data_IF_116855241473
#
_entry.id   IF_116855241473
#
_cell.length_a   1.000
_cell.length_b   1.000
_cell.length_c   1.000
_cell.angle_alpha   90.00
_cell.angle_beta   90.00
_cell.angle_gamma   90.00
#
_symmetry.space_group_name_H-M   'P 1'
#
loop_
_entity.id
_entity.type
_entity.pdbx_description
1 polymer ?
#
# COMPACT_ATOMS: atom_id res chain seq x y z
N UNK A 1 24.70 -21.63 2.18
CA UNK A 1 25.63 -21.37 1.61
C UNK A 1 26.23 -20.22 2.70
N UNK A 2 27.85 -20.48 3.11
CA UNK A 2 28.49 -19.33 4.28
C UNK A 2 28.82 -18.22 3.42
N UNK A 3 28.10 -16.55 4.29
CA UNK A 3 28.59 -15.55 3.77
C UNK A 3 29.17 -14.48 4.48
N UNK A 4 29.91 -14.10 4.57
CA UNK A 4 30.85 -13.34 5.56
C UNK A 4 30.67 -11.41 5.14
N UNK A 5 29.78 -11.08 5.71
CA UNK A 5 29.91 -9.47 5.97
C UNK A 5 30.59 -8.66 6.96
N UNK A 6 30.84 -7.33 6.42
CA UNK A 6 31.32 -6.53 7.34
C UNK A 6 30.30 -5.91 8.18
N UNK A 7 30.27 -5.85 9.62
CA UNK A 7 28.97 -4.91 10.01
C UNK A 7 29.80 -3.97 10.71
N UNK A 8 29.61 -3.05 10.73
CA UNK A 8 29.78 -1.98 11.94
C UNK A 8 29.44 -2.11 13.47
N UNK A 9 30.66 -1.74 14.35
CA UNK A 9 30.71 -2.96 15.96
C UNK A 9 29.14 -1.87 16.75
N UNK A 10 28.67 -0.63 16.24
CA UNK A 10 27.48 0.05 16.71
C UNK A 10 26.45 -1.00 16.02
N UNK A 11 26.35 -1.53 14.95
CA UNK A 11 24.99 -1.89 14.65
C UNK A 11 24.84 -3.71 15.15
N UNK A 12 26.37 -4.25 14.68
CA UNK A 12 26.30 -5.39 15.52
C UNK A 12 25.51 -5.58 17.44
N UNK A 13 26.33 -4.41 18.29
CA UNK A 13 25.68 -4.56 19.05
C UNK A 13 23.76 -4.35 19.62
N UNK A 14 23.03 -3.23 18.74
CA UNK A 14 21.73 -3.78 18.18
C UNK A 14 21.38 -4.40 17.95
N UNK A 15 21.99 -4.90 16.69
CA UNK A 15 21.29 -6.31 16.48
C UNK A 15 21.62 -7.55 17.34
N UNK A 16 22.52 -7.58 18.24
CA UNK A 16 22.59 -8.40 19.70
C UNK A 16 21.22 -8.19 20.79
N UNK A 17 21.19 -7.36 21.17
CA UNK A 17 20.16 -6.59 22.10
C UNK A 17 18.83 -6.74 21.53
N UNK A 18 18.17 -6.64 20.07
CA UNK A 18 17.26 -6.92 19.45
C UNK A 18 16.67 -8.66 19.43
N UNK A 19 17.99 -9.31 19.42
CA UNK A 19 18.12 -10.67 19.22
C UNK A 19 17.49 -11.16 20.86
N UNK A 20 18.13 -10.45 21.82
CA UNK A 20 17.92 -11.06 23.19
C UNK A 20 16.75 -10.55 23.57
N UNK A 21 16.14 -9.29 23.44
CA UNK A 21 14.82 -9.14 23.79
C UNK A 21 13.73 -10.07 23.09
N UNK A 22 13.74 -10.61 21.80
CA UNK A 22 12.73 -11.40 20.90
C UNK A 22 13.12 -13.15 21.36
N UNK A 23 13.98 -13.21 21.94
CA UNK A 23 14.05 -14.21 22.50
C UNK A 23 14.90 -14.96 21.32
N UNK A 24 15.51 -14.78 19.84
CA UNK A 24 15.79 -15.62 19.22
C UNK A 24 17.36 -15.07 18.86
N UNK A 25 18.12 -16.57 18.21
CA UNK A 25 19.53 -16.48 17.51
C UNK A 25 19.89 -14.92 16.96
N UNK A 26 21.00 -14.84 16.98
CA UNK A 26 21.25 -13.48 15.88
C UNK A 26 20.95 -13.92 14.78
N UNK A 27 21.45 -15.43 13.84
CA UNK A 27 21.56 -16.12 12.43
C UNK A 27 19.77 -15.51 12.01
N UNK A 28 18.94 -16.28 13.16
CA UNK A 28 17.21 -16.24 12.91
C UNK A 28 16.91 -14.67 12.38
N UNK A 29 17.25 -13.51 13.28
CA UNK A 29 17.15 -12.23 13.12
C UNK A 29 17.81 -11.94 11.82
N UNK A 30 18.85 -12.33 11.29
CA UNK A 30 19.13 -11.82 10.35
C UNK A 30 18.55 -12.05 9.05
N UNK A 31 18.21 -13.62 9.10
CA UNK A 31 17.07 -14.15 8.22
C UNK A 31 16.27 -13.90 7.91
N UNK A 32 15.21 -13.71 9.33
CA UNK A 32 14.13 -12.91 9.12
C UNK A 32 14.09 -11.24 8.20
N UNK A 33 14.99 -10.71 8.54
CA UNK A 33 15.34 -9.05 8.34
C UNK A 33 15.61 -9.22 6.63
N UNK A 34 16.41 -10.49 6.29
CA UNK A 34 16.80 -10.33 4.81
C UNK A 34 15.66 -10.87 3.96
N UNK A 35 14.38 -12.24 4.58
CA UNK A 35 13.59 -12.35 3.75
C UNK A 35 12.48 -10.99 3.50
N UNK A 36 12.01 -9.98 5.04
CA UNK A 36 11.77 -9.33 4.78
C UNK A 36 11.91 -8.39 3.95
N UNK A 37 13.24 -7.88 4.08
CA UNK A 37 13.73 -7.09 2.73
C UNK A 37 13.41 -7.72 1.22
N UNK A 38 13.46 -9.24 1.02
CA UNK A 38 13.27 -9.78 -0.15
C UNK A 38 11.79 -9.58 -0.16
N UNK A 39 11.08 -9.91 0.48
CA UNK A 39 9.91 -10.26 -0.07
C UNK A 39 9.02 -9.36 0.28
N UNK A 40 9.76 -7.91 0.50
CA UNK A 40 8.45 -7.10 1.39
C UNK A 40 9.09 -5.67 1.23
N UNK A 41 9.41 -4.99 0.08
CA UNK A 41 8.99 -4.05 -0.49
C UNK A 41 8.11 -3.88 -1.49
N UNK A 42 6.96 -5.05 -1.41
CA UNK A 42 6.26 -4.80 -1.99
C UNK A 42 4.44 -4.67 -1.79
N UNK A 43 4.47 -3.91 -0.59
CA UNK A 43 3.96 -3.31 0.52
C UNK A 43 3.39 -1.90 0.74
N UNK A 44 3.39 -1.38 -0.32
CA UNK A 44 3.03 -0.22 -0.89
C UNK A 44 1.24 -0.33 -1.85
N UNK A 45 1.61 -1.60 -1.63
CA UNK A 45 0.34 -2.34 -3.29
C UNK A 45 -0.23 -3.21 -2.76
N UNK A 46 -1.11 -2.90 -1.39
CA UNK A 46 -2.77 -3.07 -1.08
C UNK A 46 -3.21 -2.65 -1.90
N UNK A 47 -4.46 -3.36 -2.70
CA UNK A 47 -5.15 -2.64 -3.75
C UNK A 47 -5.76 -1.09 -2.58
N UNK A 48 -4.76 0.09 -3.44
CA UNK A 48 -5.21 1.46 -3.26
C UNK A 48 -6.89 1.56 -2.77
N UNK A 49 -7.68 1.93 -1.56
CA UNK A 49 -8.80 1.45 -1.33
C UNK A 49 -10.15 1.99 -2.29
N UNK A 50 -9.77 2.66 -2.88
CA UNK A 50 -10.89 2.94 -4.09
C UNK A 50 -10.54 1.41 -5.12
N UNK A 51 -10.14 1.19 -5.19
CA UNK A 51 -9.45 -0.43 -6.32
C UNK A 51 -10.58 -1.22 -5.34
N UNK A 52 -10.85 -1.39 -3.99
CA UNK A 52 -11.45 -2.00 -3.57
C UNK A 52 -13.21 -1.80 -3.25
N UNK A 53 -13.30 -0.29 -3.85
CA UNK A 53 -14.45 0.36 -3.99
C UNK A 53 -14.96 0.60 -4.83
N UNK A 54 -14.09 0.25 -6.45
CA UNK A 54 -15.01 0.09 -7.76
C UNK A 54 -16.17 -0.76 -7.71
N UNK A 55 -16.71 -0.51 -8.62
CA UNK A 55 -18.07 -1.20 -8.37
C UNK A 55 -19.57 -1.29 -7.06
N UNK A 56 -18.54 -0.91 -5.72
CA UNK A 56 -19.14 -0.88 -4.66
C UNK A 56 -19.73 0.42 -4.32
N UNK A 57 -20.76 1.17 -5.09
CA UNK A 57 -21.38 1.75 -4.80
C UNK A 57 -22.56 2.16 -5.74
N UNK A 58 -24.05 2.41 -5.10
CA UNK A 58 -25.06 2.88 -6.16
C UNK A 58 -25.65 4.17 -5.36
N UNK A 59 -26.03 5.20 -6.55
CA UNK A 59 -26.56 6.21 -6.34
C UNK A 59 -28.22 6.13 -6.52
N UNK A 60 -28.61 4.81 -6.77
CA UNK A 60 -30.13 4.29 -7.27
C UNK A 60 -31.21 4.96 -5.94
N UNK A 61 -30.42 4.84 -5.03
CA UNK A 61 -31.79 5.20 -3.29
C UNK A 61 -31.22 6.86 -3.40
N UNK A 62 -30.59 7.15 -3.78
CA UNK A 62 -29.92 8.97 -3.20
C UNK A 62 -31.10 9.79 -4.20
N UNK A 63 -31.65 10.46 -3.96
CA UNK A 63 -32.75 11.95 -4.43
C UNK A 63 -31.93 12.78 -4.59
N UNK A 64 -32.31 13.38 -5.93
CA UNK A 64 -31.40 14.19 -6.39
C UNK A 64 -31.66 15.93 -5.71
N UNK A 65 -32.35 15.92 -4.95
CA UNK A 65 -32.38 16.88 -3.68
C UNK A 65 -30.70 16.49 -2.93
N UNK A 66 -30.33 15.24 -2.59
CA UNK A 66 -29.24 14.66 -1.70
C UNK A 66 -28.35 14.50 -2.26
N UNK A 67 -28.08 15.17 -2.97
CA UNK A 67 -27.11 15.12 -4.23
C UNK A 67 -26.43 16.69 -3.83
N UNK A 68 -25.43 16.84 -2.83
CA UNK A 68 -24.90 18.23 -2.42
C UNK A 68 -24.17 19.19 -3.28
N UNK A 69 -24.85 19.54 -4.68
CA UNK A 69 -24.76 19.74 -5.73
C UNK A 69 -25.68 20.69 -6.06
N UNK A 70 -26.91 21.47 -5.41
CA UNK A 70 -27.47 22.43 -5.20
C UNK A 70 -27.01 23.50 -5.79
N UNK A 71 -27.21 24.33 -6.64
CA UNK A 71 -27.17 25.25 -7.12
C UNK A 71 -25.50 25.41 -8.02
N UNK A 72 -25.35 24.73 -8.58
CA UNK A 72 -24.76 24.72 -9.98
C UNK A 72 -25.42 25.07 -11.58
N UNK A 73 -25.55 25.95 -11.59
CA UNK A 73 -25.92 27.03 -12.72
C UNK A 73 -24.54 27.41 -13.41
N UNK A 74 -23.18 26.21 -14.23
CA UNK A 74 -22.42 26.68 -14.91
C UNK A 74 -22.84 26.07 -15.85
N UNK A 75 -22.38 26.28 -16.91
CA UNK A 75 -22.74 26.05 -18.43
C UNK A 75 -22.41 24.80 -18.57
N UNK A 76 -23.50 23.88 -19.55
CA UNK A 76 -23.64 22.59 -19.93
C UNK A 76 -21.98 22.28 -20.43
N UNK A 77 -20.95 22.61 -20.08
CA UNK A 77 -19.93 22.32 -21.36
C UNK A 77 -19.35 20.83 -20.87
N UNK A 78 -20.00 20.35 -19.72
CA UNK A 78 -19.29 18.84 -19.39
C UNK A 78 -20.28 17.72 -19.61
N UNK A 79 -21.08 17.33 -21.15
CA UNK A 79 -21.62 16.68 -21.29
C UNK A 79 -20.49 15.38 -22.28
N UNK A 80 -19.61 15.82 -22.42
CA UNK A 80 -18.64 14.65 -22.82
C UNK A 80 -17.20 14.78 -22.35
N UNK A 81 -17.10 14.87 -20.76
CA UNK A 81 -15.95 14.05 -20.57
C UNK A 81 -16.31 12.40 -20.60
N UNK A 82 -15.68 12.19 -21.90
CA UNK A 82 -15.60 10.55 -22.12
C UNK A 82 -14.07 10.32 -21.07
N UNK A 83 -14.39 9.36 -19.96
CA UNK A 83 -13.38 8.55 -19.68
C UNK A 83 -12.68 7.82 -20.59
N UNK A 84 -11.40 7.80 -20.99
CA UNK A 84 -10.57 7.01 -21.62
C UNK A 84 -10.78 5.57 -20.78
N UNK A 85 -11.21 4.48 -21.47
CA UNK A 85 -11.01 3.22 -21.13
C UNK A 85 -10.28 3.06 -21.53
N UNK A 86 -9.52 2.25 -20.55
CA UNK A 86 -7.96 0.91 -21.37
C UNK A 86 -8.26 -0.04 -21.68
N UNK A 87 -7.86 -0.24 -23.06
CA UNK A 87 -8.59 -1.12 -24.14
C UNK A 87 -8.00 -2.30 -23.47
N UNK A 88 -9.17 -3.43 -23.23
CA UNK A 88 -8.39 -4.55 -22.15
C UNK A 88 -7.95 -5.78 -23.50
N UNK A 89 -6.58 -5.80 -23.49
CA UNK A 89 -6.30 -7.30 -24.34
C UNK A 89 -5.84 -8.39 -22.86
#
# INVERSE_FOLDING_TARGET
>A
MRTTIDLPDHIMKKAKLKAVEEGITLKELFLRSLDKELHGQGASGGPAPWKVLQGKGSAAGLEPEESGFEGYSGPDWNTTIHVNEPDNT
#
